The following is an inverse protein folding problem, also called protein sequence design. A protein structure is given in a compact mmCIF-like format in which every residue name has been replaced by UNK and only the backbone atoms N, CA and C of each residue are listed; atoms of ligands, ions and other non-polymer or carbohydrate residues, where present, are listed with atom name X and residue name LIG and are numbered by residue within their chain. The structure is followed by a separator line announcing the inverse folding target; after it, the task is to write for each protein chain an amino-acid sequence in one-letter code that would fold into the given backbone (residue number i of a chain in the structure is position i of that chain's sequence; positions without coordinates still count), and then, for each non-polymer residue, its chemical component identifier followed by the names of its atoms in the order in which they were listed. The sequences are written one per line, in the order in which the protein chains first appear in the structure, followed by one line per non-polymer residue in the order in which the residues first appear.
data_IF_004608117407
#
_entry.id   IF_004608117407
#
_cell.length_a   1.000
_cell.length_b   1.000
_cell.length_c   1.000
_cell.angle_alpha   90.00
_cell.angle_beta   90.00
_cell.angle_gamma   90.00
#
_symmetry.space_group_name_H-M   'P 1'
#
loop_
_entity.id
_entity.type
_entity.pdbx_description
1 polymer ?
#
# COMPACT_ATOMS: atom_id res chain seq x y z
N UNK A 1 23.41 -19.81 -15.34
CA UNK A 1 23.44 -19.68 -13.75
C UNK A 1 21.78 -19.36 -13.26
N UNK A 2 21.32 -19.99 -12.39
CA UNK A 2 19.85 -19.67 -11.86
C UNK A 2 19.42 -18.24 -11.49
N UNK A 3 19.11 -17.43 -11.03
CA UNK A 3 18.49 -15.91 -11.13
C UNK A 3 16.65 -15.86 -10.19
N UNK A 4 17.42 -15.26 -8.70
CA UNK A 4 16.06 -15.01 -8.00
C UNK A 4 15.38 -13.79 -8.42
N UNK A 5 14.27 -13.40 -8.37
CA UNK A 5 13.69 -12.31 -7.73
C UNK A 5 12.83 -11.68 -6.76
N UNK A 6 12.83 -11.38 -6.07
CA UNK A 6 12.33 -11.14 -4.76
C UNK A 6 11.23 -9.83 -4.59
N UNK A 7 9.65 -9.88 -4.33
CA UNK A 7 9.22 -8.70 -4.39
C UNK A 7 9.38 -8.98 -2.82
N UNK A 8 9.01 -6.65 -2.49
CA UNK A 8 9.90 -6.49 -1.09
C UNK A 8 8.30 -6.43 -0.34
N UNK A 9 7.60 -6.17 -0.64
CA UNK A 9 6.06 -5.96 0.46
C UNK A 9 5.81 -7.34 0.54
N UNK A 10 5.41 -8.28 1.87
CA UNK A 10 4.96 -9.47 2.37
C UNK A 10 5.87 -10.19 2.24
N UNK A 11 7.05 -10.49 1.10
CA UNK A 11 8.07 -11.33 0.87
C UNK A 11 9.41 -10.96 1.87
N UNK A 12 9.90 -10.30 1.62
CA UNK A 12 11.46 -9.32 2.65
C UNK A 12 10.74 -8.45 3.44
N UNK A 13 9.31 -7.94 3.99
CA UNK A 13 9.15 -7.12 4.96
C UNK A 13 7.87 -6.83 5.04
N UNK A 14 7.16 -7.05 5.96
CA UNK A 14 6.27 -6.72 6.27
C UNK A 14 5.45 -5.32 6.58
N UNK A 15 4.98 -4.99 5.25
CA UNK A 15 4.55 -3.75 5.11
C UNK A 15 3.12 -3.21 4.88
N UNK A 16 2.90 -4.51 4.50
CA UNK A 16 1.09 -4.68 4.14
C UNK A 16 0.20 -3.59 4.84
N UNK A 17 0.59 -3.96 6.74
CA UNK A 17 -0.37 -3.36 6.81
C UNK A 17 -0.20 -1.93 7.17
N UNK A 18 0.95 -1.23 7.16
CA UNK A 18 1.54 -0.13 6.70
C UNK A 18 0.85 1.10 5.43
N UNK A 19 0.87 -0.17 4.40
CA UNK A 19 0.21 0.22 3.52
C UNK A 19 -1.51 0.44 3.47
N UNK A 20 -2.39 -0.27 4.17
CA UNK A 20 -3.45 -0.27 4.74
C UNK A 20 -3.95 0.76 5.35
N UNK A 21 -3.16 0.99 5.92
CA UNK A 21 -3.53 1.86 7.47
C UNK A 21 -3.07 3.66 6.48
N UNK A 22 -2.32 3.60 5.83
CA UNK A 22 -2.24 4.79 5.19
C UNK A 22 -2.88 5.16 4.10
N UNK A 23 -3.14 4.31 3.38
CA UNK A 23 -4.38 4.52 2.83
C UNK A 23 -5.64 4.85 2.98
N UNK A 24 -6.38 4.42 4.13
CA UNK A 24 -7.48 4.03 4.92
C UNK A 24 -7.54 6.00 5.71
N UNK A 25 -6.63 6.29 5.97
CA UNK A 25 -6.71 7.66 6.44
C UNK A 25 -6.08 8.77 5.47
N UNK A 26 -5.72 8.80 4.14
CA UNK A 26 -5.81 9.32 3.42
C UNK A 26 -6.77 9.48 2.45
N UNK A 27 -7.86 8.16 2.24
CA UNK A 27 -8.67 8.09 1.90
C UNK A 27 -10.08 8.87 2.88
N UNK A 28 -10.02 8.67 3.99
CA UNK A 28 -11.02 9.38 5.09
C UNK A 28 -10.63 10.78 5.11
N UNK A 29 -9.73 11.30 5.11
CA UNK A 29 -9.13 12.99 4.82
C UNK A 29 -10.16 13.27 4.03
N UNK A 30 -10.30 12.81 2.99
CA UNK A 30 -10.83 12.88 1.60
C UNK A 30 -13.02 12.58 2.17
N UNK A 31 -13.03 12.10 2.90
CA UNK A 31 -14.48 11.89 3.50
C UNK A 31 -15.10 10.51 2.66
N UNK A 32 -13.78 9.83 2.61
CA UNK A 32 -13.91 8.10 1.54
C UNK A 32 -13.54 7.59 2.62
N UNK A 33 -14.97 6.44 2.98
CA UNK A 33 -14.24 5.18 3.73
C UNK A 33 -14.13 4.25 3.40
N UNK A 34 -12.96 3.57 2.70
CA UNK A 34 -12.60 2.49 2.00
C UNK A 34 -11.93 1.08 2.60
N UNK A 35 -13.04 0.27 2.52
CA UNK A 35 -12.66 -1.48 2.90
C UNK A 35 -11.26 -1.71 2.67
N UNK A 36 -10.85 -2.09 3.69
CA UNK A 36 -9.13 -2.78 3.92
C UNK A 36 -8.62 -3.89 2.74
N UNK A 37 -9.73 -4.81 2.64
CA UNK A 37 -9.62 -5.86 1.04
C UNK A 37 -8.96 -5.22 0.01
N UNK A 38 -10.43 -4.34 -0.35
CA UNK A 38 -9.82 -3.97 -1.94
C UNK A 38 -8.12 -2.92 -1.68
N UNK A 39 -7.62 -2.49 -0.53
CA UNK A 39 -6.54 -2.07 -0.69
C UNK A 39 -5.30 -2.68 -0.47
N UNK A 40 -6.04 -3.98 0.41
CA UNK A 40 -4.91 -4.95 0.67
C UNK A 40 -4.29 -5.87 -0.75
N UNK A 41 -5.58 -6.04 -1.60
CA UNK A 41 -4.97 -7.04 -2.93
C UNK A 41 -4.22 -5.75 -4.21
N UNK A 42 -4.44 -4.56 -3.61
CA UNK A 42 -3.38 -3.55 -4.33
C UNK A 42 -2.37 -2.81 -4.15
N UNK A 43 -1.81 -3.58 -2.93
CA UNK A 43 -0.44 -3.50 -2.35
C UNK A 43 0.65 -4.19 -3.47
N UNK A 44 1.64 -3.23 -4.22
CA UNK A 44 2.49 -3.95 -4.86
C UNK A 44 1.92 -3.16 -6.31
N UNK A 45 0.68 -3.04 -6.06
CA UNK A 45 0.56 -2.23 -7.84
C UNK A 45 0.68 -0.63 -7.99
N UNK A 46 1.19 -0.28 -8.94
CA UNK A 46 1.39 1.12 -9.37
C UNK A 46 -0.01 2.27 -8.85
N UNK A 47 0.97 2.76 -7.46
CA UNK A 47 0.16 3.99 -6.99
C UNK A 47 -0.96 4.48 -7.50
N UNK A 48 -0.77 5.26 -8.18
CA UNK A 48 -1.62 6.13 -8.82
C UNK A 48 -2.64 5.76 -9.86
N UNK A 49 -2.60 4.41 -10.54
CA UNK A 49 -4.09 3.57 -10.87
C UNK A 49 -4.18 2.68 -9.85
N UNK A 50 -3.90 2.26 -8.95
CA UNK A 50 -4.61 1.81 -7.88
C UNK A 50 -5.49 3.08 -7.27
N UNK A 51 -5.08 4.30 -6.51
CA UNK A 51 -5.47 5.78 -6.15
C UNK A 51 -7.36 5.68 -6.88
N UNK A 52 -7.17 5.77 -8.15
CA UNK A 52 -8.02 6.57 -9.02
C UNK A 52 -9.06 5.12 -9.11
N UNK A 53 -8.43 3.80 -9.12
CA UNK A 53 -9.72 3.16 -8.96
C UNK A 53 -10.16 2.65 -7.46
N UNK A 54 -9.72 2.58 -7.05
CA UNK A 54 -10.20 2.83 -5.59
C UNK A 54 -10.91 3.96 -5.01
N UNK A 55 -10.54 5.14 -5.49
CA UNK A 55 -11.85 6.27 -5.58
C UNK A 55 -13.19 6.30 -5.98
N UNK A 56 -13.25 5.38 -7.22
CA UNK A 56 -14.07 5.06 -7.54
C UNK A 56 -15.16 4.50 -7.59
N UNK A 57 -14.30 3.26 -7.13
CA UNK A 57 -15.27 2.17 -6.32
C UNK A 57 -16.04 2.76 -5.02
N UNK A 58 -15.29 3.47 -4.85
CA UNK A 58 -15.45 4.59 -3.19
C UNK A 58 -16.67 6.02 -4.25
N UNK A 59 -17.28 5.81 -5.24
CA UNK A 59 -18.36 6.60 -5.64
C UNK A 59 -17.39 8.10 -5.76
N UNK A 60 -15.62 8.73 -5.98
CA UNK A 60 -15.59 9.79 -6.33
C UNK A 60 -14.44 9.57 -7.24
N UNK A 61 -14.98 10.60 -8.13
CA UNK A 61 -13.91 10.37 -9.55
C UNK A 61 -12.61 11.56 -8.77
N UNK A 62 -11.19 11.05 -9.17
CA UNK A 62 -10.21 12.08 -8.90
C UNK A 62 -9.88 12.48 -10.17
N UNK A 63 -9.56 13.52 -10.37
CA UNK A 63 -8.47 13.90 -11.54
C UNK A 63 -7.17 13.36 -11.45
N UNK A 64 -6.42 12.81 -12.92
CA UNK A 64 -5.22 12.59 -12.19
C UNK A 64 -3.99 13.52 -11.14
N UNK A 65 -3.83 15.06 -11.04
CA UNK A 65 -3.43 15.56 -10.06
C UNK A 65 -3.84 15.34 -8.64
N UNK A 66 -5.40 15.08 -8.07
CA UNK A 66 -5.41 14.99 -6.81
C UNK A 66 -5.35 13.04 -6.74
N UNK A 67 -5.53 12.14 -7.92
CA UNK A 67 -5.17 11.03 -7.85
C UNK A 67 -3.60 10.92 -7.23
N UNK A 68 -2.44 12.14 -7.94
CA UNK A 68 -0.94 12.15 -7.44
C UNK A 68 -1.09 12.61 -6.09
N UNK A 69 -1.21 13.65 -5.96
CA UNK A 69 -1.73 14.49 -4.24
C UNK A 69 -2.07 13.28 -3.50
N UNK A 70 -2.58 12.95 -3.71
CA UNK A 70 -3.43 11.53 -2.68
C UNK A 70 -2.39 10.62 -2.50
N UNK A 71 -1.82 9.67 -3.28
CA UNK A 71 -0.88 9.23 -3.73
C UNK A 71 0.78 9.39 -3.05
N UNK A 72 0.92 10.89 -2.69
CA UNK A 72 2.18 11.61 -1.78
C UNK A 72 1.77 11.49 -0.79
N UNK A 73 0.63 12.26 -0.35
CA UNK A 73 0.18 12.00 1.24
C UNK A 73 0.30 10.72 1.47
N UNK A 74 -0.09 9.42 0.85
CA UNK A 74 -0.06 8.38 1.88
C UNK A 74 1.45 8.09 1.74
N UNK A 75 2.19 8.29 0.87
CA UNK A 75 3.84 8.25 1.14
C UNK A 75 4.07 8.69 2.33
N UNK A 76 3.65 9.64 2.90
CA UNK A 76 4.14 10.87 4.06
C UNK A 76 3.36 9.85 5.31
N UNK A 77 2.05 9.87 5.03
CA UNK A 77 1.36 8.28 5.97
C UNK A 77 2.42 7.43 6.21
N UNK A 78 2.79 6.64 5.36
CA UNK A 78 3.33 5.14 5.39
C UNK A 78 4.76 5.21 5.89
N UNK A 79 5.25 6.60 6.06
CA UNK A 79 6.91 6.41 6.40
C UNK A 79 6.42 6.66 8.01
N UNK A 80 5.54 7.66 8.81
CA UNK A 80 5.09 7.57 9.78
C UNK A 80 4.49 6.59 10.13
N UNK A 81 4.29 5.89 9.63
CA UNK A 81 3.39 4.33 10.23
C UNK A 81 4.44 2.94 9.47
N UNK A 82 5.22 3.27 9.49
CA UNK A 82 6.74 2.62 9.36
C UNK A 82 7.09 1.56 10.56
N UNK A 83 6.80 0.59 10.69
CA UNK A 83 7.18 -0.31 11.81
C UNK A 83 8.52 -0.26 11.87
N UNK A 84 9.38 0.31 13.41
CA UNK A 84 10.69 -0.01 12.92
C UNK A 84 11.41 -1.29 12.90
N UNK A 85 11.96 -1.53 11.52
CA UNK A 85 12.20 -2.79 11.08
C UNK A 85 12.79 -4.14 12.29
N UNK A 86 11.56 -4.84 12.19
CA UNK A 86 12.23 -6.33 12.33
C UNK A 86 12.17 -7.31 11.72
N UNK A 87 13.50 -7.91 11.35
CA UNK A 87 13.73 -8.44 10.61
C UNK A 87 12.61 -9.55 10.73
N UNK A 88 12.11 -10.01 9.82
CA UNK A 88 11.40 -11.77 9.35
C UNK A 88 11.88 -12.68 10.08
N UNK A 89 11.89 -13.24 10.76
CA UNK A 89 12.01 -14.31 11.70
C UNK A 89 12.49 -15.59 10.62
N UNK A 90 13.56 -15.54 10.03
CA UNK A 90 14.31 -16.92 9.70
C UNK A 90 13.16 -17.80 8.46
N UNK A 91 13.77 -17.90 7.18
CA UNK A 91 13.44 -18.84 6.30
C UNK A 91 14.54 -19.82 6.30
N UNK A 92 14.21 -20.75 7.32
CA UNK A 92 15.34 -21.74 7.73
C UNK A 92 14.89 -22.82 6.51
N UNK A 93 15.69 -23.02 5.48
CA UNK A 93 16.22 -23.93 4.50
C UNK A 93 15.32 -25.46 5.15
N UNK A 94 14.64 -26.03 4.43
CA UNK A 94 14.21 -27.61 5.09
C UNK A 94 15.69 -28.49 4.63
N UNK A 95 15.48 -29.52 5.55
CA UNK A 95 16.81 -30.74 5.07
C UNK A 95 16.07 -30.77 3.95
#
# INVERSE_FOLDING_TARGET
MPALIFDLDRTLVDTVSTHVIGWERAFNELGLTIEAWPIHRRTGACHGLSTRTLARESGRLLTPAEAESLACHQGELFENFLPKCRSAQSATPNK
#
